data_IF_716502666583
#
_entry.id   IF_716502666583
#
_cell.length_a   1.000
_cell.length_b   1.000
_cell.length_c   1.000
_cell.angle_alpha   90.00
_cell.angle_beta   90.00
_cell.angle_gamma   90.00
#
_symmetry.space_group_name_H-M   'P 1'
#
loop_
_entity.id
_entity.type
_entity.pdbx_description
1 polymer ?
#
# COMPACT_ATOMS: atom_id res chain seq x y z
N UNK A 1 18.49 25.92 -15.86
CA UNK A 1 18.47 24.16 -15.24
C UNK A 1 16.60 23.66 -15.28
N UNK A 2 16.37 23.55 -16.45
CA UNK A 2 14.85 22.79 -16.61
C UNK A 2 14.77 21.65 -16.33
N UNK A 3 14.19 21.78 -14.56
CA UNK A 3 13.84 19.78 -13.83
C UNK A 3 12.99 19.16 -15.14
N UNK A 4 13.47 18.59 -15.48
CA UNK A 4 11.68 17.79 -16.28
C UNK A 4 11.51 16.86 -15.27
N UNK A 5 10.46 17.08 -14.24
CA UNK A 5 9.34 16.87 -13.70
C UNK A 5 8.20 15.96 -14.22
N UNK A 6 8.92 14.51 -15.29
CA UNK A 6 7.63 14.32 -15.92
C UNK A 6 6.76 13.54 -15.09
N UNK A 7 5.69 13.64 -15.06
CA UNK A 7 4.59 13.02 -14.11
C UNK A 7 4.80 11.81 -13.19
N UNK A 8 5.79 10.95 -13.38
CA UNK A 8 5.95 9.93 -12.48
C UNK A 8 6.28 10.44 -10.68
N UNK A 9 7.03 11.83 -10.77
CA UNK A 9 7.35 12.20 -9.69
C UNK A 9 6.32 12.75 -9.03
N UNK A 10 5.09 13.35 -9.56
CA UNK A 10 4.09 13.76 -9.22
C UNK A 10 2.76 12.38 -8.84
N UNK A 11 2.65 11.26 -9.51
CA UNK A 11 2.45 10.11 -8.51
C UNK A 11 2.88 9.72 -7.90
N UNK A 12 4.48 9.72 -7.56
CA UNK A 12 4.98 9.26 -6.59
C UNK A 12 4.54 10.02 -5.52
N UNK A 13 4.46 11.09 -5.36
CA UNK A 13 4.11 12.34 -4.48
C UNK A 13 2.84 11.86 -3.79
N UNK A 14 2.00 11.95 -4.96
CA UNK A 14 0.71 11.30 -4.31
C UNK A 14 0.48 10.36 -3.58
N UNK A 15 0.87 9.38 -4.22
CA UNK A 15 0.75 7.78 -3.57
C UNK A 15 1.37 7.75 -2.46
N UNK A 16 2.17 8.72 -1.89
CA UNK A 16 3.06 8.23 -0.55
C UNK A 16 2.43 9.23 0.46
N UNK A 17 1.62 9.97 -0.04
CA UNK A 17 0.85 11.42 1.03
C UNK A 17 0.15 10.35 2.19
N UNK A 18 0.30 10.36 3.14
CA UNK A 18 -0.68 9.50 4.25
C UNK A 18 -1.65 10.43 4.79
N UNK A 19 -2.86 9.42 4.66
CA UNK A 19 -4.05 9.74 4.75
C UNK A 19 -4.84 8.94 5.89
N UNK A 20 -5.95 9.62 6.31
CA UNK A 20 -7.17 9.04 7.29
C UNK A 20 -8.25 9.17 6.34
N UNK A 21 -8.99 7.94 6.36
CA UNK A 21 -10.09 7.87 5.90
C UNK A 21 -10.98 6.39 5.67
N UNK A 22 -12.70 6.03 6.11
CA UNK A 22 -12.96 5.07 6.31
C UNK A 22 -13.42 4.81 4.56
N UNK A 23 -13.58 3.32 4.87
CA UNK A 23 -14.62 2.67 3.82
C UNK A 23 -15.10 1.64 4.05
N UNK A 24 -16.61 1.40 3.29
CA UNK A 24 -17.56 1.12 4.19
C UNK A 24 -18.33 0.38 3.00
N UNK A 25 -19.23 -0.76 3.11
CA UNK A 25 -19.62 -1.50 1.76
C UNK A 25 -19.63 -1.76 0.75
N UNK A 26 -17.91 -1.45 0.16
CA UNK A 26 -17.71 -1.15 -1.10
C UNK A 26 -16.29 -2.03 -1.71
N UNK A 27 -16.40 -2.04 -2.62
CA UNK A 27 -16.07 -3.74 -3.49
C UNK A 27 -14.14 -2.75 -3.81
N UNK A 28 -13.28 -3.76 -3.73
CA UNK A 28 -11.86 -3.95 -3.89
C UNK A 28 -11.90 -2.88 -4.74
N UNK A 29 -12.75 -3.28 -6.01
CA UNK A 29 -12.21 -2.85 -7.31
C UNK A 29 -12.65 -1.26 -7.09
N UNK A 30 -13.72 -0.84 -7.16
CA UNK A 30 -14.09 0.51 -6.23
C UNK A 30 -12.99 1.49 -5.62
N UNK A 31 -12.66 0.66 -4.56
CA UNK A 31 -11.22 1.23 -3.72
C UNK A 31 -10.58 1.79 -4.36
N UNK A 32 -10.10 0.72 -5.66
CA UNK A 32 -8.33 1.00 -6.35
C UNK A 32 -8.60 1.84 -7.25
N UNK A 33 -9.98 1.81 -8.12
CA UNK A 33 -10.33 2.99 -8.56
C UNK A 33 -10.51 4.27 -8.22
N UNK A 34 -10.88 4.06 -6.85
CA UNK A 34 -11.31 5.81 -6.16
C UNK A 34 -9.85 6.24 -6.22
N UNK A 35 -8.86 5.47 -5.78
CA UNK A 35 -7.51 6.09 -5.38
C UNK A 35 -6.81 6.41 -6.82
N UNK A 36 -6.77 5.15 -7.41
CA UNK A 36 -6.48 6.20 -9.24
C UNK A 36 -6.81 6.72 -9.60
N UNK A 37 -7.74 7.23 -9.21
CA UNK A 37 -8.98 8.62 -10.20
C UNK A 37 -8.32 9.76 -9.38
N UNK A 38 -7.70 9.87 -8.03
CA UNK A 38 -7.37 10.40 -7.32
C UNK A 38 -5.98 11.30 -7.51
N UNK A 39 -5.26 9.94 -8.30
CA UNK A 39 -3.84 9.92 -8.02
C UNK A 39 -3.50 10.32 -9.85
N UNK A 40 -4.56 10.86 -10.69
CA UNK A 40 -4.96 11.02 -12.16
C UNK A 40 -3.91 9.28 -12.27
N UNK A 41 -4.11 8.23 -11.72
CA UNK A 41 -3.52 7.50 -12.85
C UNK A 41 -4.88 6.24 -13.10
N UNK A 42 -4.35 5.44 -14.26
CA UNK A 42 -6.11 4.11 -14.96
C UNK A 42 -5.73 3.48 -14.17
N UNK A 43 -7.13 2.64 -13.74
CA UNK A 43 -6.93 1.58 -12.91
C UNK A 43 -6.75 0.48 -13.44
N UNK A 44 -6.08 -0.13 -13.13
CA UNK A 44 -6.44 -2.05 -13.94
C UNK A 44 -6.31 -3.22 -12.62
N UNK A 45 -7.74 -3.67 -12.33
CA UNK A 45 -8.11 -4.81 -11.35
C UNK A 45 -8.18 -6.10 -11.97
N UNK A 46 -8.09 -7.09 -11.23
CA UNK A 46 -8.10 -8.24 -11.63
C UNK A 46 -9.47 -8.65 -11.61
N UNK A 47 -10.18 -9.11 -12.57
CA UNK A 47 -11.50 -9.18 -12.39
C UNK A 47 -11.93 -10.07 -10.95
N UNK A 48 -11.19 -10.95 -10.83
CA UNK A 48 -11.25 -11.98 -9.50
C UNK A 48 -11.56 -11.17 -8.10
N UNK A 49 -10.43 -10.29 -7.93
CA UNK A 49 -10.32 -9.23 -7.01
C UNK A 49 -11.14 -8.38 -6.89
N UNK A 50 -11.66 -7.64 -7.85
CA UNK A 50 -12.53 -6.25 -8.25
C UNK A 50 -14.06 -6.48 -7.60
N UNK A 51 -14.38 -7.77 -7.85
CA UNK A 51 -15.76 -8.35 -7.19
C UNK A 51 -15.19 -8.14 -5.48
N UNK A 52 -14.03 -8.35 -4.64
CA UNK A 52 -14.27 -8.52 -2.98
C UNK A 52 -15.35 -7.79 -2.43
N UNK A 53 -16.05 -7.87 -2.22
CA UNK A 53 -16.60 -7.13 -1.20
C UNK A 53 -15.97 -6.56 0.38
N UNK A 54 -15.66 -5.82 0.31
CA UNK A 54 -15.03 -4.84 1.72
C UNK A 54 -15.92 -4.30 2.45
N UNK A 55 -16.34 -5.15 4.23
CA UNK A 55 -17.42 -4.56 5.08
C UNK A 55 -17.09 -3.47 5.46
N UNK A 56 -15.71 -3.07 5.67
CA UNK A 56 -15.20 -2.33 6.50
C UNK A 56 -13.66 -2.11 6.39
N UNK A 57 -13.15 -0.94 5.88
CA UNK A 57 -11.75 -1.23 6.26
C UNK A 57 -11.26 0.36 6.37
N UNK A 58 -10.58 1.20 6.91
CA UNK A 58 -9.49 1.93 7.68
C UNK A 58 -8.43 2.05 7.31
N UNK A 59 -8.17 3.36 6.18
CA UNK A 59 -6.96 3.89 6.08
C UNK A 59 -6.62 4.95 6.96
N UNK A 60 -5.59 4.67 7.94
CA UNK A 60 -4.97 5.16 8.89
C UNK A 60 -3.74 5.38 9.46
N UNK A 61 -3.31 7.16 8.93
CA UNK A 61 -2.28 8.02 8.74
C UNK A 61 -1.13 7.04 7.75
N UNK A 62 -1.83 5.68 6.94
CA UNK A 62 -1.02 5.22 5.61
C UNK A 62 -0.85 5.78 4.21
N UNK A 63 0.28 5.87 3.67
CA UNK A 63 -0.27 6.49 2.29
C UNK A 63 -0.88 5.33 1.33
N UNK A 64 -1.49 5.84 0.39
CA UNK A 64 -2.33 5.47 -0.59
C UNK A 64 -1.73 4.17 -1.17
N UNK A 65 -0.04 4.14 -1.42
CA UNK A 65 0.53 2.83 -1.85
C UNK A 65 0.53 1.92 -1.00
N UNK A 66 0.73 2.27 0.63
CA UNK A 66 0.23 1.51 1.88
C UNK A 66 -0.48 0.54 2.18
N UNK A 67 -1.72 1.38 1.88
CA UNK A 67 -2.98 1.00 1.92
C UNK A 67 -3.52 -0.46 0.99
N UNK A 68 -2.95 0.35 -0.58
CA UNK A 68 -3.09 -0.74 -1.64
C UNK A 68 -2.18 -2.48 -1.65
N UNK A 69 -1.07 -1.78 -0.80
CA UNK A 69 -0.50 -2.84 -0.66
C UNK A 69 -0.76 -4.01 0.57
N UNK A 70 -1.23 -3.33 1.29
CA UNK A 70 -2.10 -4.24 2.90
C UNK A 70 -3.65 -4.78 1.84
N UNK A 71 -4.13 -4.07 1.37
CA UNK A 71 -5.47 -4.54 0.96
C UNK A 71 -5.30 -5.72 -0.08
N UNK A 72 -4.09 -5.76 -1.08
CA UNK A 72 -3.59 -6.73 -1.59
C UNK A 72 -2.86 -7.91 -1.26
N UNK A 73 -2.64 -7.74 -0.68
CA UNK A 73 -1.97 -8.41 0.39
C UNK A 73 -3.03 -9.65 1.03
N UNK A 74 -3.80 -9.13 1.58
CA UNK A 74 -4.85 -9.55 2.41
C UNK A 74 -5.80 -10.23 1.71
N UNK A 75 -5.91 -10.15 0.13
CA UNK A 75 -6.63 -10.34 -0.95
C UNK A 75 -6.17 -11.76 -2.02
N UNK A 76 -4.27 -11.70 -1.26
CA UNK A 76 -3.94 -12.83 -2.29
C UNK A 76 -3.85 -11.86 -3.53
N UNK A 77 -3.73 -11.13 -3.91
CA UNK A 77 -3.17 -9.63 -4.94
C UNK A 77 -1.61 -9.14 -4.33
N UNK A 78 -1.42 -8.43 -5.79
CA UNK A 78 -0.65 -7.42 -5.59
C UNK A 78 -0.99 -6.12 -6.60
N UNK A 79 0.44 -5.28 -6.17
CA UNK A 79 0.01 -3.99 -6.19
C UNK A 79 1.43 -3.20 -6.84
N UNK A 80 0.86 -3.09 -8.20
CA UNK A 80 2.37 -2.06 -9.11
C UNK A 80 1.83 -0.55 -9.76
N UNK A 81 3.10 0.37 -9.83
CA UNK A 81 2.65 1.27 -10.79
C UNK A 81 3.06 1.09 -12.21
N UNK A 82 2.96 0.78 -12.60
CA UNK A 82 3.65 1.09 -14.35
C UNK A 82 2.76 2.28 -15.49
N UNK A 83 3.53 2.94 -16.14
CA UNK A 83 3.80 4.15 -17.11
C UNK A 83 2.56 4.44 -16.84
N UNK A 84 1.96 5.42 -15.77
CA UNK A 84 0.63 5.70 -15.29
C UNK A 84 -0.72 5.05 -14.82
N UNK A 85 -0.19 3.36 -14.65
CA UNK A 85 -1.17 2.55 -14.72
C UNK A 85 -1.20 2.01 -13.30
N UNK A 86 -1.91 1.93 -12.47
CA UNK A 86 -2.06 1.24 -11.25
C UNK A 86 -2.77 -0.06 -11.31
N UNK A 87 -1.84 -0.95 -11.79
CA UNK A 87 -2.08 -2.92 -11.91
C UNK A 87 -2.38 -3.40 -10.02
N UNK A 88 -3.67 -3.67 -10.13
CA UNK A 88 -3.84 -4.31 -9.10
C UNK A 88 -3.96 -5.97 -9.15
N UNK A 89 -3.15 -7.31 -9.33
CA UNK A 89 -3.30 -8.36 -9.97
C UNK A 89 -2.86 -9.50 -9.12
N UNK A 90 -3.31 -10.17 -9.55
CA UNK A 90 -3.50 -11.74 -8.67
C UNK A 90 -1.88 -11.89 -8.13
N UNK A 91 -2.05 -12.27 -6.80
CA UNK A 91 -0.39 -12.73 -6.57
C UNK A 91 0.07 -14.29 -7.46
N UNK A 92 1.15 -14.08 -7.68
CA UNK A 92 1.61 -15.17 -8.67
C UNK A 92 1.24 -15.39 -10.69
N UNK A 93 0.31 -14.76 -10.92
CA UNK A 93 0.06 -14.57 -12.26
C UNK A 93 0.99 -12.96 -12.71
N UNK A 94 1.33 -12.20 -12.18
CA UNK A 94 2.04 -11.21 -12.80
C UNK A 94 3.87 -11.09 -12.63
N UNK A 95 4.58 -11.16 -13.54
CA UNK A 95 5.69 -11.20 -14.08
C UNK A 95 6.46 -10.04 -13.00
N UNK A 96 7.65 -10.47 -11.76
CA UNK A 96 8.05 -9.64 -11.02
C UNK A 96 8.04 -7.98 -10.31
N UNK A 97 8.39 -7.96 -9.01
CA UNK A 97 9.33 -8.60 -8.54
C UNK A 97 9.51 -7.73 -6.83
N UNK A 98 10.06 -8.89 -5.97
CA UNK A 98 10.39 -8.20 -4.64
C UNK A 98 9.35 -8.80 -3.44
N UNK A 99 9.56 -10.50 -3.47
CA UNK A 99 9.11 -10.88 -2.31
C UNK A 99 9.90 -10.13 -0.72
N UNK A 100 9.22 -8.72 -0.28
CA UNK A 100 9.76 -8.64 1.03
C UNK A 100 8.69 -8.48 1.60
N UNK A 101 8.89 -9.81 2.17
CA UNK A 101 8.17 -10.44 3.97
C UNK A 101 8.49 -8.93 4.60
N UNK A 102 7.04 -8.22 4.19
CA UNK A 102 6.98 -7.33 5.50
C UNK A 102 7.19 -7.50 6.85
N UNK A 103 8.41 -7.51 7.85
CA UNK A 103 8.14 -8.14 9.54
C UNK A 103 6.92 -6.99 9.84
N UNK A 104 6.20 -7.79 10.07
CA UNK A 104 5.50 -6.76 10.85
C UNK A 104 5.59 -6.50 12.17
N UNK A 105 5.29 -5.38 13.15
CA UNK A 105 5.92 -5.08 14.38
C UNK A 105 7.06 -4.45 14.60
N UNK A 106 7.37 -3.15 14.13
CA UNK A 106 8.41 -2.14 14.90
C UNK A 106 7.66 -1.63 16.34
N UNK A 107 7.75 -2.59 17.48
CA UNK A 107 7.40 -2.45 18.82
C UNK A 107 9.26 -2.22 18.94
N UNK A 108 9.10 -0.52 19.44
CA UNK A 108 10.57 -0.51 20.33
C UNK A 108 10.82 -0.74 21.77
N UNK A 109 11.80 -2.26 21.75
CA UNK A 109 12.30 -2.58 23.06
C UNK A 109 12.80 -1.48 23.87
N UNK A 110 11.92 -0.91 24.59
CA UNK A 110 12.35 0.30 25.73
C UNK A 110 13.75 -0.44 26.17
N UNK A 111 14.96 -0.20 26.35
CA UNK A 111 16.38 -0.74 26.49
C UNK A 111 16.13 -0.15 27.90
N UNK A 112 15.96 -1.10 29.15
CA UNK A 112 16.35 -0.90 30.66
C UNK A 112 17.59 -1.62 30.66
N UNK A 113 18.18 -1.20 31.29
CA UNK A 113 19.88 -1.18 31.89
C UNK A 113 20.26 -2.62 32.50
N UNK A 114 21.24 -3.41 32.24
CA UNK A 114 22.18 -4.19 33.10
C UNK A 114 22.18 -3.16 34.60
N UNK A 115 21.94 -4.00 35.69
CA UNK A 115 22.53 -3.14 36.60
C UNK A 115 23.36 -4.56 37.50
N UNK A 116 24.30 -4.79 36.62
CA UNK A 116 25.09 -5.58 37.43
C UNK A 116 26.15 -4.47 38.53
N UNK A 117 26.28 -5.04 39.47
CA UNK A 117 27.14 -4.73 40.59
C UNK A 117 26.18 -5.02 41.92
N UNK A 118 26.68 -6.11 42.54
CA UNK A 118 28.52 -6.71 42.91
C UNK A 118 28.39 -7.63 43.47
N UNK A 119 29.31 -8.74 43.94
CA UNK A 119 29.66 -9.50 44.25
C UNK A 119 30.33 -8.88 45.56
N UNK A 120 29.84 -9.82 46.73
CA UNK A 120 30.83 -9.46 48.13
C UNK A 120 30.35 -11.07 49.17
#
# INVERSE_FOLDING_TARGET
MVTIRARSADFRGTLNSRREGSWHDITLGAIVEAIASRNRLEASVAPSLAGIKIPHIDQSQESDAKFLTRLAERNGGEVSVKMGKLLFLKAGQGVTASGKKNPADYHHPQRRRPSSFCDC
#
